data_IF_855647377110
#
_entry.id   IF_855647377110
#
_cell.length_a   1.000
_cell.length_b   1.000
_cell.length_c   1.000
_cell.angle_alpha   90.00
_cell.angle_beta   90.00
_cell.angle_gamma   90.00
#
_symmetry.space_group_name_H-M   'P 1'
#
loop_
_entity.id
_entity.type
_entity.pdbx_description
1 polymer ?
#
# COMPACT_ATOMS: atom_id res chain seq x y z
N UNK A 1 -22.66 -8.74 -0.97
CA UNK A 1 -21.43 -8.80 -0.65
C UNK A 1 -20.84 -9.03 0.29
N UNK A 2 -20.21 -9.67 1.07
CA UNK A 2 -19.61 -10.23 2.79
C UNK A 2 -18.66 -9.20 2.61
N UNK A 3 -18.70 -8.28 3.89
CA UNK A 3 -18.23 -7.04 4.15
C UNK A 3 -16.81 -7.96 4.79
N UNK A 4 -15.72 -7.95 4.44
CA UNK A 4 -14.64 -8.26 5.16
C UNK A 4 -14.16 -7.54 6.22
N UNK A 5 -14.44 -8.33 7.09
CA UNK A 5 -14.24 -7.53 8.33
C UNK A 5 -12.66 -7.39 8.54
N UNK A 6 -12.84 -6.25 8.52
CA UNK A 6 -11.00 -5.12 8.64
C UNK A 6 -10.36 -5.87 9.87
N UNK A 7 -9.49 -6.44 9.30
CA UNK A 7 -8.12 -7.22 10.35
C UNK A 7 -7.11 -6.28 10.98
N UNK A 8 -6.61 -6.41 12.23
CA UNK A 8 -5.75 -5.65 12.56
C UNK A 8 -4.76 -5.74 11.71
N UNK A 9 -3.68 -4.88 12.39
CA UNK A 9 -2.30 -4.30 11.52
C UNK A 9 -1.21 -5.17 11.93
N UNK A 10 -1.26 -5.92 12.38
CA UNK A 10 -0.32 -7.31 12.78
C UNK A 10 -1.00 -8.13 12.14
N UNK A 11 -1.62 -8.49 11.78
CA UNK A 11 -2.59 -9.81 11.29
C UNK A 11 -2.38 -9.68 9.67
N UNK A 12 -2.53 -8.05 9.33
CA UNK A 12 -2.27 -7.66 7.76
C UNK A 12 -1.35 -7.87 7.31
N UNK A 13 -0.60 -7.51 7.79
CA UNK A 13 1.02 -7.36 7.71
C UNK A 13 1.55 -9.34 7.78
N UNK A 14 1.05 -9.93 8.55
CA UNK A 14 1.43 -11.26 8.66
C UNK A 14 0.72 -11.91 6.82
N UNK A 15 -0.75 -11.70 6.43
CA UNK A 15 -1.41 -12.25 5.67
C UNK A 15 -0.61 -11.63 4.40
N UNK A 16 0.05 -10.30 4.55
CA UNK A 16 0.40 -9.16 3.16
C UNK A 16 1.59 -10.21 2.80
N UNK A 17 2.38 -10.60 3.93
CA UNK A 17 3.90 -11.02 3.90
C UNK A 17 3.06 -12.76 2.77
N UNK A 18 2.26 -13.66 3.51
CA UNK A 18 1.91 -14.63 2.37
C UNK A 18 1.78 -14.70 1.56
N UNK A 19 0.54 -13.12 1.28
CA UNK A 19 0.36 -13.16 -0.51
C UNK A 19 1.62 -13.01 -1.50
N UNK A 20 2.91 -11.84 -1.04
CA UNK A 20 3.99 -11.84 -1.49
C UNK A 20 4.65 -12.93 -1.68
N UNK A 21 4.99 -13.72 -0.59
CA UNK A 21 5.39 -15.20 -0.48
C UNK A 21 4.90 -15.99 -1.82
N UNK A 22 3.29 -16.32 -1.59
CA UNK A 22 2.77 -17.11 -2.64
C UNK A 22 2.82 -16.52 -4.20
N UNK A 23 3.05 -15.07 -4.67
CA UNK A 23 3.44 -14.12 -5.51
C UNK A 23 4.68 -14.47 -6.33
N UNK A 24 5.71 -14.52 -5.27
CA UNK A 24 7.34 -14.81 -5.62
C UNK A 24 7.57 -16.04 -5.82
N UNK A 25 6.73 -17.36 -5.28
CA UNK A 25 7.06 -18.57 -5.52
C UNK A 25 6.19 -18.89 -6.93
N UNK A 26 5.33 -18.54 -6.87
CA UNK A 26 4.58 -18.53 -8.71
C UNK A 26 5.61 -18.38 -9.67
N UNK A 27 5.71 -17.37 -9.42
CA UNK A 27 6.73 -16.50 -10.25
C UNK A 27 6.47 -15.89 -11.38
N UNK A 28 5.07 -15.93 -11.32
CA UNK A 28 3.88 -15.13 -11.51
C UNK A 28 2.78 -14.65 -10.63
N UNK A 29 2.16 -13.17 -10.92
CA UNK A 29 1.48 -12.72 -9.98
C UNK A 29 1.31 -11.30 -9.65
N UNK A 30 0.42 -10.72 -9.43
CA UNK A 30 0.15 -9.15 -8.92
C UNK A 30 -0.56 -9.06 -7.73
N UNK A 31 0.27 -8.15 -6.78
CA UNK A 31 -0.74 -7.96 -5.46
C UNK A 31 -1.00 -6.40 -5.70
N UNK A 32 -2.41 -6.38 -5.81
CA UNK A 32 -3.33 -5.03 -5.93
C UNK A 32 -3.15 -4.21 -4.42
N UNK A 33 -2.82 -3.28 -4.24
CA UNK A 33 -2.69 -2.15 -2.74
C UNK A 33 -3.45 -1.07 -3.42
N UNK A 34 -4.71 -0.73 -2.55
CA UNK A 34 -5.35 0.10 -2.80
C UNK A 34 -5.37 0.85 -1.69
N UNK A 35 -5.43 2.45 -1.74
CA UNK A 35 -5.72 2.99 0.04
C UNK A 35 -6.37 4.04 -0.65
N UNK A 36 -8.12 4.10 0.09
CA UNK A 36 -8.42 4.98 0.24
C UNK A 36 -9.06 5.45 1.54
N UNK A 37 -9.65 7.05 1.14
CA UNK A 37 -10.25 7.37 2.49
C UNK A 37 -11.73 7.17 2.95
N UNK A 38 -11.37 6.68 3.98
CA UNK A 38 -12.83 6.21 5.15
C UNK A 38 -13.78 6.81 5.52
N UNK A 39 -14.92 7.47 4.23
CA UNK A 39 -16.22 8.06 4.46
C UNK A 39 -16.89 7.69 4.70
N UNK A 40 -17.30 6.51 4.62
CA UNK A 40 -18.27 5.96 4.65
C UNK A 40 -18.23 5.25 6.77
N UNK A 41 -20.01 5.17 7.08
CA UNK A 41 -19.86 4.61 8.72
C UNK A 41 -18.98 5.90 9.57
N UNK A 42 -18.72 7.03 9.57
CA UNK A 42 -18.22 8.07 10.28
C UNK A 42 -19.20 8.33 10.98
N UNK A 43 -20.03 7.41 12.12
CA UNK A 43 -20.80 8.16 13.18
C UNK A 43 -20.05 8.84 14.07
N UNK A 44 -19.61 10.37 13.74
CA UNK A 44 -20.48 11.12 14.87
C UNK A 44 -20.76 12.39 13.65
N UNK A 45 -21.77 13.50 14.72
CA UNK A 45 -22.28 14.43 13.18
C UNK A 45 -20.88 15.87 13.53
N UNK A 46 -20.13 15.56 13.31
CA UNK A 46 -18.80 16.41 13.20
C UNK A 46 -17.59 16.05 12.08
N UNK A 47 -17.27 14.93 10.95
CA UNK A 47 -17.08 14.69 10.04
C UNK A 47 -17.35 15.42 8.72
N UNK A 48 -18.97 15.43 9.04
CA UNK A 48 -19.89 15.86 8.03
C UNK A 48 -19.75 17.85 7.94
N UNK A 49 -19.43 18.34 7.00
CA UNK A 49 -20.27 20.09 6.48
C UNK A 49 -21.49 19.48 6.48
N UNK A 50 -22.44 20.77 7.26
CA UNK A 50 -23.95 20.70 7.06
C UNK A 50 -24.36 20.06 6.03
N UNK A 51 -25.36 19.28 6.33
CA UNK A 51 -26.38 18.98 5.10
C UNK A 51 -26.87 20.09 3.89
N UNK A 52 -25.87 20.25 2.94
CA UNK A 52 -26.16 21.25 2.19
C UNK A 52 -24.69 21.92 1.32
N UNK A 53 -23.56 21.88 2.03
CA UNK A 53 -22.38 21.90 1.17
C UNK A 53 -21.39 20.64 0.48
N UNK A 54 -22.07 19.49 1.00
CA UNK A 54 -21.38 18.53 0.22
C UNK A 54 -22.29 17.72 -1.12
N UNK A 55 -23.84 18.90 -1.34
CA UNK A 55 -24.53 18.53 -2.78
C UNK A 55 -23.50 19.41 -3.81
N UNK A 56 -22.91 20.49 -3.28
CA UNK A 56 -22.33 21.62 -4.36
C UNK A 56 -20.53 21.39 -4.55
N UNK A 57 -19.85 21.17 -3.27
CA UNK A 57 -18.63 20.55 -3.82
C UNK A 57 -17.63 19.76 -3.84
N UNK A 58 -17.53 19.36 -5.14
CA UNK A 58 -16.78 17.66 -5.31
C UNK A 58 -15.90 17.76 -4.38
N UNK A 59 -15.28 18.42 -3.82
CA UNK A 59 -14.27 18.65 -3.00
C UNK A 59 -14.12 18.54 -1.45
N UNK A 60 -15.26 18.42 -0.94
CA UNK A 60 -15.87 18.37 0.32
C UNK A 60 -14.95 17.88 1.54
N UNK A 61 -13.99 17.02 1.17
CA UNK A 61 -13.30 15.94 1.99
C UNK A 61 -12.40 16.37 2.39
N UNK A 62 -11.77 17.19 1.47
CA UNK A 62 -10.92 18.41 1.64
C UNK A 62 -10.19 19.38 3.05
N UNK A 63 -11.50 19.59 3.26
CA UNK A 63 -12.23 20.43 4.75
C UNK A 63 -12.69 19.78 6.00
N UNK A 64 -12.51 18.65 5.62
CA UNK A 64 -12.81 17.34 7.57
C UNK A 64 -12.13 18.08 8.36
N UNK A 65 -13.56 18.57 9.40
CA UNK A 65 -12.65 19.41 10.64
C UNK A 65 -11.29 18.32 11.24
N UNK A 66 -11.66 16.90 11.14
CA UNK A 66 -11.19 15.99 11.67
C UNK A 66 -10.09 15.49 10.66
N UNK A 67 -8.75 14.17 10.84
CA UNK A 67 -7.98 13.83 9.37
C UNK A 67 -8.98 12.55 9.44
N UNK A 68 -9.11 12.18 8.36
CA UNK A 68 -10.03 11.04 8.42
C UNK A 68 -9.13 9.83 8.36
N UNK A 69 -9.62 8.68 8.98
CA UNK A 69 -8.91 6.99 8.66
C UNK A 69 -8.71 6.85 7.15
N UNK A 70 -7.36 5.80 6.85
CA UNK A 70 -7.61 5.67 5.80
C UNK A 70 -7.74 3.68 5.73
N UNK A 71 -8.81 3.82 4.38
CA UNK A 71 -8.91 2.21 4.80
C UNK A 71 -7.36 1.39 3.22
N UNK A 72 -6.92 0.27 3.70
CA UNK A 72 -5.80 -0.46 2.85
C UNK A 72 -6.45 -1.75 2.48
N UNK A 73 -6.31 -1.98 1.35
CA UNK A 73 -7.18 -3.63 0.57
C UNK A 73 -5.83 -3.70 0.08
N UNK A 74 -5.60 -5.12 -0.04
CA UNK A 74 -4.56 -6.02 -0.72
C UNK A 74 -5.52 -6.90 -1.23
N UNK A 75 -5.54 -7.43 -2.36
CA UNK A 75 -5.74 -8.76 -2.95
C UNK A 75 -4.67 -9.41 -4.09
N UNK A 76 -4.88 -10.81 -4.01
CA UNK A 76 -3.78 -10.95 -5.37
C UNK A 76 -4.32 -11.15 -6.57
N UNK A 77 -4.72 -10.07 -7.16
CA UNK A 77 -5.17 -9.69 -8.15
C UNK A 77 -5.74 -11.08 -9.18
N UNK A 78 -6.20 -12.09 -8.83
CA UNK A 78 -7.11 -13.51 -9.05
C UNK A 78 -7.44 -13.77 -10.69
N UNK A 79 -6.93 -14.18 -11.37
CA UNK A 79 -7.49 -13.94 -12.85
C UNK A 79 -8.67 -14.75 -12.95
N UNK A 80 -9.81 -14.46 -14.16
CA UNK A 80 -11.41 -14.71 -13.78
C UNK A 80 -11.44 -16.02 -13.49
N UNK A 81 -10.76 -16.95 -14.38
CA UNK A 81 -10.92 -18.66 -13.86
C UNK A 81 -10.48 -18.91 -12.04
N UNK A 82 -9.27 -17.88 -11.91
CA UNK A 82 -8.95 -18.21 -10.23
C UNK A 82 -10.11 -17.75 -9.18
N UNK A 83 -10.67 -16.67 -9.54
CA UNK A 83 -12.19 -15.72 -9.33
C UNK A 83 -13.29 -16.87 -8.93
N UNK A 84 -13.32 -17.73 -9.80
CA UNK A 84 -14.51 -18.50 -9.95
C UNK A 84 -14.20 -19.73 -9.55
N UNK A 85 -13.37 -19.92 -9.08
CA UNK A 85 -12.57 -21.12 -7.90
C UNK A 85 -12.32 -20.79 -6.53
N UNK A 86 -12.92 -19.29 -6.35
CA UNK A 86 -12.58 -18.83 -4.78
C UNK A 86 -11.85 -18.90 -4.29
N UNK A 87 -10.33 -18.60 -5.17
CA UNK A 87 -8.91 -18.58 -4.70
C UNK A 87 -8.30 -16.76 -4.72
N UNK A 88 -9.68 -16.24 -4.87
CA UNK A 88 -9.33 -14.77 -4.26
C UNK A 88 -9.10 -14.17 -2.96
N UNK A 89 -8.04 -13.97 -2.88
CA UNK A 89 -7.82 -13.51 -1.50
C UNK A 89 -7.87 -11.69 -1.67
N UNK A 90 -8.83 -11.11 -0.65
CA UNK A 90 -8.74 -9.93 -0.21
C UNK A 90 -8.75 -9.47 1.43
N UNK A 91 -7.81 -8.79 1.35
CA UNK A 91 -7.73 -8.27 3.20
C UNK A 91 -7.68 -7.08 3.08
N UNK A 92 -8.13 -6.27 3.97
CA UNK A 92 -8.10 -5.37 4.43
C UNK A 92 -8.01 -4.53 6.34
N UNK A 93 -7.77 -3.65 6.19
CA UNK A 93 -7.44 -2.66 7.55
C UNK A 93 -7.51 -1.48 7.32
N UNK A 94 -7.88 -0.78 8.26
CA UNK A 94 -8.30 1.04 8.53
C UNK A 94 -7.48 1.23 9.31
N UNK A 95 -6.20 2.16 8.95
CA UNK A 95 -5.06 2.89 9.39
C UNK A 95 -5.79 3.76 10.34
N UNK A 96 -5.57 4.81 10.82
CA UNK A 96 -5.88 6.04 11.47
C UNK A 96 -4.54 7.03 11.28
N UNK A 97 -5.05 8.30 11.52
CA UNK A 97 -3.79 9.24 11.15
C UNK A 97 -3.14 9.27 11.97
N UNK A 98 -3.25 8.96 13.23
CA UNK A 98 -1.47 9.12 13.97
C UNK A 98 -0.87 8.02 13.71
N UNK A 99 -1.69 6.58 13.06
CA UNK A 99 -0.39 5.42 13.48
C UNK A 99 0.30 5.51 11.74
N UNK A 100 -0.21 5.88 10.96
CA UNK A 100 0.00 6.00 9.42
C UNK A 100 1.46 5.92 9.33
N UNK A 101 2.34 6.75 9.54
CA UNK A 101 4.17 6.56 9.62
C UNK A 101 4.68 5.49 10.04
N UNK A 102 4.01 5.10 11.22
CA UNK A 102 4.48 3.48 11.96
C UNK A 102 3.82 2.12 11.25
N UNK A 103 2.74 2.53 10.14
CA UNK A 103 2.40 1.65 9.64
C UNK A 103 2.93 1.73 8.36
N UNK A 104 3.53 2.30 7.52
CA UNK A 104 3.93 2.29 6.16
C UNK A 104 5.49 2.19 6.64
N UNK A 105 6.13 2.47 7.38
CA UNK A 105 7.46 2.16 8.11
C UNK A 105 7.39 0.05 8.23
N UNK A 106 6.80 -0.39 8.47
CA UNK A 106 6.47 -1.26 8.58
C UNK A 106 6.02 -2.39 7.86
N UNK A 107 5.03 -1.32 6.77
CA UNK A 107 5.07 -2.14 5.47
C UNK A 107 6.51 -1.93 4.53
N UNK A 108 7.03 -1.25 4.51
CA UNK A 108 8.27 -0.66 3.24
C UNK A 108 9.52 -2.04 4.33
N UNK A 109 9.25 -2.36 5.00
CA UNK A 109 10.26 -3.48 5.76
C UNK A 109 9.51 -4.49 5.28
N UNK A 110 8.64 -4.86 5.49
CA UNK A 110 7.85 -6.08 5.14
C UNK A 110 8.08 -6.52 3.26
N UNK A 111 7.53 -5.40 2.51
CA UNK A 111 8.42 -5.15 1.32
C UNK A 111 9.36 -5.54 1.55
N UNK A 112 10.38 -4.68 1.55
CA UNK A 112 11.97 -5.34 1.11
C UNK A 112 12.28 -6.50 1.64
N UNK A 113 11.81 -7.05 2.40
CA UNK A 113 11.69 -8.76 2.82
C UNK A 113 11.56 -9.74 1.55
N UNK A 114 10.01 -9.41 1.14
CA UNK A 114 9.38 -10.27 0.46
C UNK A 114 9.67 -10.14 -0.92
N UNK A 115 9.71 -8.60 -1.27
CA UNK A 115 10.08 -8.41 -2.66
C UNK A 115 11.40 -8.32 -3.50
N UNK A 116 12.31 -9.41 -3.02
CA UNK A 116 13.93 -9.60 -3.58
C UNK A 116 14.05 -10.45 -5.00
N UNK A 117 13.40 -10.27 -5.53
CA UNK A 117 13.17 -10.98 -6.68
C UNK A 117 13.46 -9.91 -8.23
N UNK A 118 13.36 -8.57 -7.10
CA UNK A 118 13.68 -7.39 -8.29
C UNK A 118 14.95 -6.82 -8.69
N UNK A 119 15.69 -7.46 -10.02
CA UNK A 119 16.55 -7.23 -10.57
C UNK A 119 17.23 -5.64 -10.16
N UNK A 120 18.55 -5.85 -9.80
CA UNK A 120 19.18 -4.79 -8.59
C UNK A 120 19.61 -3.64 -10.10
N UNK A 121 19.29 -2.37 -10.12
CA UNK A 121 19.66 -1.46 -10.11
C UNK A 121 20.95 -1.64 -10.86
N UNK A 122 21.14 -1.38 -12.05
CA UNK A 122 22.34 -1.68 -12.65
C UNK A 122 23.23 0.33 -12.28
N UNK A 123 23.86 -0.02 -11.79
CA UNK A 123 25.23 0.67 -11.30
C UNK A 123 26.12 1.00 -12.33
N UNK A 124 26.69 0.31 -13.64
CA UNK A 124 27.83 0.44 -14.39
C UNK A 124 28.37 1.38 -14.83
N UNK A 125 27.38 2.36 -15.23
CA UNK A 125 27.78 3.69 -15.87
C UNK A 125 28.08 4.57 -14.22
N UNK A 126 27.86 4.77 -13.27
CA UNK A 126 28.06 5.13 -11.92
C UNK A 126 28.95 4.68 -11.27
N UNK A 127 29.45 3.58 -11.57
CA UNK A 127 31.11 3.13 -11.29
C UNK A 127 32.25 3.41 -12.39
N UNK A 128 31.88 3.48 -13.43
CA UNK A 128 32.62 3.87 -14.55
C UNK A 128 33.25 5.29 -14.29
N UNK A 129 32.23 6.77 -14.33
CA UNK A 129 32.67 7.52 -13.89
C UNK A 129 32.61 7.60 -12.42
N UNK A 130 32.82 7.25 -11.66
CA UNK A 130 33.51 7.33 -10.23
C UNK A 130 35.00 6.92 -10.25
N UNK A 131 35.10 5.76 -11.23
CA UNK A 131 36.49 5.21 -11.31
C UNK A 131 37.34 6.25 -12.34
N UNK A 132 36.73 6.88 -13.38
CA UNK A 132 37.41 8.35 -13.80
C UNK A 132 38.09 9.34 -13.19
N UNK A 133 36.62 9.72 -12.57
CA UNK A 133 36.85 10.64 -11.46
C UNK A 133 37.94 10.58 -10.50
N UNK A 134 38.45 8.92 -9.72
CA UNK A 134 39.12 9.19 -8.90
C UNK A 134 40.55 9.18 -9.87
N UNK A 135 40.74 8.69 -10.84
CA UNK A 135 42.04 8.53 -11.83
C UNK A 135 42.58 10.17 -12.22
N UNK A 136 41.60 10.39 -12.51
CA UNK A 136 41.81 12.05 -13.08
C UNK A 136 42.31 12.77 -11.67
N UNK A 137 41.94 12.84 -10.70
CA UNK A 137 42.23 13.43 -9.27
C UNK A 137 43.72 12.48 -8.76
N UNK A 138 43.73 11.82 -9.43
CA UNK A 138 45.31 10.76 -8.46
C UNK A 138 46.71 11.32 -9.77
N UNK A 139 46.60 12.13 -10.51
CA UNK A 139 47.45 12.45 -11.46
C UNK A 139 47.91 14.11 -11.68
N UNK A 140 47.33 14.59 -10.33
CA UNK A 140 47.52 16.17 -10.21
C UNK A 140 48.40 16.57 -9.29
#
# INVERSE_FOLDING_TARGET
MPEAKHMNHEEFFEQLAVLLKSCQANGHGTVLLSQKRLTYDQRPPNILPKEGEIAGNSLWDLNCLNPLPLIIRASNAASPEKRKAGQKTKISTIVKPDQLEAFYFRYADICKKNMEGLRKRDRSKKKKEKKKIKKEGETG
#
